data_IF_755030561536
#
_entry.id   IF_755030561536
#
_cell.length_a   1.000
_cell.length_b   1.000
_cell.length_c   1.000
_cell.angle_alpha   90.00
_cell.angle_beta   90.00
_cell.angle_gamma   90.00
#
_symmetry.space_group_name_H-M   'P 1'
#
loop_
_entity.id
_entity.type
_entity.pdbx_description
1 polymer ?
#
# COMPACT_ATOMS: atom_id res chain seq x y z
N UNK A 1 13.08 -8.91 -19.60
CA UNK A 1 14.08 -9.00 -19.19
C UNK A 1 14.31 -10.79 -18.33
N UNK A 2 14.91 -11.36 -17.83
CA UNK A 2 14.71 -12.45 -17.92
C UNK A 2 14.77 -12.46 -16.35
N UNK A 3 14.09 -12.94 -15.80
CA UNK A 3 13.53 -13.63 -13.93
C UNK A 3 15.13 -13.42 -13.26
N UNK A 4 15.88 -12.74 -12.77
CA UNK A 4 16.91 -12.48 -11.93
C UNK A 4 16.34 -11.96 -10.79
N UNK A 5 16.83 -12.40 -9.40
CA UNK A 5 16.34 -11.94 -7.91
C UNK A 5 17.61 -11.71 -7.55
N UNK A 6 17.67 -11.21 -6.31
CA UNK A 6 18.59 -10.87 -5.50
C UNK A 6 18.25 -11.37 -4.16
N UNK A 7 19.12 -11.96 -3.74
CA UNK A 7 19.13 -12.20 -2.31
C UNK A 7 19.39 -11.25 -1.01
N UNK A 8 18.33 -10.97 -0.72
CA UNK A 8 18.01 -9.80 0.56
C UNK A 8 18.48 -10.59 2.14
N UNK A 9 19.46 -10.37 2.46
CA UNK A 9 19.84 -10.96 3.87
C UNK A 9 18.65 -10.16 4.91
N UNK A 10 17.90 -10.62 5.85
CA UNK A 10 17.25 -9.94 7.06
C UNK A 10 18.31 -9.18 7.89
N UNK A 11 19.62 -8.85 8.14
CA UNK A 11 20.26 -7.91 8.01
C UNK A 11 20.17 -6.32 7.43
N UNK A 12 19.90 -6.68 6.51
CA UNK A 12 19.24 -5.22 5.95
C UNK A 12 18.30 -4.30 7.01
N UNK A 13 17.29 -4.93 7.77
CA UNK A 13 16.82 -4.36 8.95
C UNK A 13 17.56 -3.50 9.90
N UNK A 14 18.74 -3.49 9.65
CA UNK A 14 19.28 -2.91 10.74
C UNK A 14 20.30 -1.92 10.01
N UNK A 15 20.22 -1.86 8.84
CA UNK A 15 20.87 -0.36 8.17
C UNK A 15 19.91 0.57 8.48
N UNK A 16 20.53 1.66 9.35
CA UNK A 16 20.33 2.81 9.03
C UNK A 16 19.15 3.73 7.81
N UNK A 17 19.75 3.34 6.15
CA UNK A 17 19.10 3.77 5.37
C UNK A 17 17.72 2.88 4.73
N UNK A 18 17.95 1.65 5.36
CA UNK A 18 17.04 0.19 5.23
C UNK A 18 15.07 0.99 6.48
N UNK A 19 15.64 2.05 7.57
CA UNK A 19 14.81 2.28 8.47
C UNK A 19 14.41 3.87 7.76
N UNK A 20 14.58 4.42 6.85
CA UNK A 20 14.85 5.87 6.79
C UNK A 20 12.93 6.00 6.41
N UNK A 21 12.43 7.06 7.09
CA UNK A 21 11.19 7.28 7.15
C UNK A 21 10.69 8.54 6.50
N UNK A 22 9.30 8.75 6.07
CA UNK A 22 8.36 7.64 5.85
C UNK A 22 8.76 6.55 4.88
N UNK A 23 8.07 4.92 5.05
CA UNK A 23 8.49 4.20 4.17
C UNK A 23 6.88 4.35 3.12
N UNK A 24 7.98 3.90 1.89
CA UNK A 24 6.45 3.60 0.74
C UNK A 24 6.34 1.88 1.48
N UNK A 25 5.02 1.76 0.28
CA UNK A 25 4.43 0.49 0.15
C UNK A 25 4.97 -0.24 0.21
N UNK A 26 6.12 -1.00 -0.66
CA UNK A 26 6.73 -2.01 -1.06
C UNK A 26 7.30 -1.88 -0.05
N UNK A 27 8.78 -1.25 0.46
CA UNK A 27 9.62 -1.31 1.37
C UNK A 27 8.59 -1.77 2.86
N UNK A 28 7.37 -1.05 3.11
CA UNK A 28 6.59 -1.86 4.03
C UNK A 28 6.22 -2.78 3.83
N UNK A 29 6.09 -3.48 2.35
CA UNK A 29 5.64 -5.51 2.54
C UNK A 29 7.06 -5.99 2.83
N UNK A 30 8.47 -5.17 1.85
CA UNK A 30 9.39 -5.76 1.93
C UNK A 30 10.35 -6.32 3.86
N UNK A 31 9.65 -5.02 4.52
CA UNK A 31 10.17 -5.07 5.54
C UNK A 31 9.64 -6.05 6.47
N UNK A 32 7.59 -6.65 5.88
CA UNK A 32 7.00 -7.93 6.79
C UNK A 32 7.70 -9.10 6.11
N UNK A 33 7.98 -8.69 5.20
CA UNK A 33 8.68 -10.20 4.40
C UNK A 33 9.76 -10.70 5.11
N UNK A 34 10.48 -9.69 5.28
CA UNK A 34 12.12 -9.53 6.11
C UNK A 34 12.04 -9.76 7.59
N UNK A 35 10.22 -10.16 8.25
CA UNK A 35 10.46 -10.15 9.45
C UNK A 35 9.27 -11.53 10.06
N UNK A 36 8.88 -12.03 8.96
CA UNK A 36 7.87 -13.20 8.78
C UNK A 36 8.75 -14.59 8.95
N UNK A 37 8.17 -15.24 9.77
CA UNK A 37 9.51 -16.01 10.55
C UNK A 37 10.07 -17.02 9.27
N UNK A 38 11.11 -18.10 8.72
CA UNK A 38 11.40 -18.86 8.00
C UNK A 38 10.58 -20.37 8.37
N UNK A 39 10.75 -20.70 9.65
CA UNK A 39 10.20 -21.94 10.26
C UNK A 39 9.98 -21.70 11.09
N UNK A 40 8.38 -22.31 11.31
CA UNK A 40 8.00 -22.59 12.92
C UNK A 40 8.42 -22.28 14.19
N UNK A 41 7.75 -21.31 14.83
CA UNK A 41 8.49 -21.01 16.02
C UNK A 41 7.31 -20.94 17.34
N UNK A 42 7.64 -21.20 18.31
CA UNK A 42 6.91 -20.63 19.33
C UNK A 42 7.14 -19.77 20.18
N UNK A 43 6.87 -18.41 20.74
CA UNK A 43 7.39 -17.41 21.65
C UNK A 43 6.28 -17.26 22.74
N UNK A 44 7.18 -17.16 23.96
CA UNK A 44 6.00 -16.50 25.01
C UNK A 44 6.03 -14.99 24.69
N UNK A 45 4.60 -14.17 24.79
CA UNK A 45 4.66 -12.93 24.99
C UNK A 45 3.37 -12.40 25.61
N UNK A 46 3.62 -11.79 26.72
CA UNK A 46 3.28 -11.49 27.88
C UNK A 46 2.15 -12.53 28.53
N UNK A 47 2.82 -13.26 28.75
CA UNK A 47 2.46 -14.83 29.27
C UNK A 47 1.79 -15.77 28.93
N UNK A 48 1.37 -15.51 27.56
CA UNK A 48 0.82 -16.24 26.23
C UNK A 48 1.79 -16.86 25.80
N UNK A 49 1.40 -18.10 25.27
CA UNK A 49 2.01 -19.07 24.54
C UNK A 49 1.94 -18.54 23.11
N UNK A 50 2.35 -18.03 22.20
CA UNK A 50 2.20 -18.15 20.75
C UNK A 50 2.74 -18.75 19.97
N UNK A 51 2.33 -19.56 18.78
CA UNK A 51 2.86 -20.08 17.96
C UNK A 51 2.16 -19.49 16.26
N UNK A 52 3.85 -19.92 16.37
CA UNK A 52 3.65 -19.17 14.63
C UNK A 52 4.31 -20.04 13.51
N UNK A 53 3.57 -20.04 12.58
CA UNK A 53 3.98 -21.00 11.10
C UNK A 53 4.70 -20.24 10.41
N UNK A 54 5.54 -21.12 9.61
CA UNK A 54 6.17 -20.76 8.15
C UNK A 54 5.24 -19.49 7.47
N UNK A 55 6.17 -18.01 7.86
CA UNK A 55 5.58 -16.98 6.83
C UNK A 55 4.70 -16.19 7.51
N UNK A 56 4.77 -16.27 9.27
CA UNK A 56 4.19 -15.93 10.32
C UNK A 56 5.27 -14.61 10.53
N UNK A 57 4.13 -13.70 11.13
CA UNK A 57 4.85 -12.64 12.59
C UNK A 57 3.97 -12.11 13.03
N UNK A 58 4.27 -11.70 14.41
CA UNK A 58 3.35 -10.98 15.32
C UNK A 58 3.68 -9.92 15.97
N UNK A 59 2.70 -8.67 15.48
CA UNK A 59 3.16 -7.05 15.69
C UNK A 59 1.99 -6.82 16.35
N UNK A 60 2.30 -5.50 16.55
CA UNK A 60 1.61 -4.42 17.73
C UNK A 60 1.42 -3.72 16.23
N UNK A 61 0.23 -3.41 15.48
CA UNK A 61 -0.56 -2.61 14.85
C UNK A 61 0.20 -0.95 14.88
N UNK A 62 0.04 -0.51 15.90
CA UNK A 62 0.87 0.76 16.31
C UNK A 62 2.19 0.84 16.43
N UNK A 63 2.74 -0.07 16.78
CA UNK A 63 4.60 0.06 17.01
C UNK A 63 4.75 -0.34 15.17
N UNK A 64 4.00 -1.01 14.33
CA UNK A 64 4.65 -1.26 13.29
C UNK A 64 3.78 0.29 12.39
N UNK A 65 2.72 1.06 12.93
CA UNK A 65 2.91 2.32 12.25
C UNK A 65 3.98 3.57 12.55
N UNK A 66 4.40 3.54 14.14
CA UNK A 66 5.61 3.94 14.23
C UNK A 66 6.92 3.63 13.71
N UNK A 67 7.64 2.64 13.15
CA UNK A 67 8.12 1.95 12.33
C UNK A 67 7.93 2.28 10.76
N UNK A 68 7.28 2.28 10.77
CA UNK A 68 7.03 2.56 9.31
C UNK A 68 6.92 4.24 8.81
N UNK A 69 6.70 5.25 10.09
CA UNK A 69 6.59 6.58 10.11
C UNK A 69 4.96 6.60 9.41
N UNK A 70 4.07 6.47 9.94
CA UNK A 70 2.86 5.69 9.27
C UNK A 70 1.33 6.44 10.31
N UNK A 71 0.80 7.23 9.86
CA UNK A 71 -0.60 7.33 10.96
C UNK A 71 -1.29 6.18 10.47
N UNK A 72 -1.82 6.06 12.13
CA UNK A 72 -2.90 4.56 12.20
C UNK A 72 -3.82 4.31 11.03
N UNK A 73 -4.37 5.44 10.47
CA UNK A 73 -5.15 5.08 9.15
C UNK A 73 -4.60 5.23 7.77
N UNK A 74 -3.52 5.27 8.20
CA UNK A 74 -2.67 5.02 7.29
C UNK A 74 -1.97 3.59 6.66
N UNK A 75 -1.84 2.69 7.46
CA UNK A 75 -1.74 1.65 8.06
C UNK A 75 -2.52 0.77 7.97
N UNK A 76 -3.74 1.07 8.43
CA UNK A 76 -5.13 0.22 8.15
C UNK A 76 -5.74 0.16 6.84
N UNK A 77 -5.45 0.97 5.91
CA UNK A 77 -5.95 1.18 4.44
C UNK A 77 -4.57 0.25 3.59
N UNK A 78 -3.72 0.23 4.36
CA UNK A 78 -2.31 -0.62 3.74
C UNK A 78 -2.83 -2.23 3.89
N UNK A 79 -2.95 -2.31 5.29
CA UNK A 79 -3.65 -4.00 5.82
C UNK A 79 -4.69 -4.25 4.90
N UNK A 80 -5.62 -3.27 4.37
CA UNK A 80 -6.87 -3.78 3.82
C UNK A 80 -6.66 -3.83 1.96
N UNK A 81 -5.56 -3.36 1.66
CA UNK A 81 -4.90 -3.17 0.26
C UNK A 81 -4.14 -4.24 0.39
N UNK A 82 -3.33 -4.79 1.33
CA UNK A 82 -2.84 -6.63 0.77
C UNK A 82 -3.68 -7.41 1.09
N UNK A 83 -4.60 -7.48 1.96
CA UNK A 83 -5.56 -8.42 2.02
C UNK A 83 -6.22 -8.66 1.01
N UNK A 84 -6.82 -7.30 0.12
CA UNK A 84 -7.57 -7.69 -1.30
C UNK A 84 -6.56 -7.87 -2.16
N UNK A 85 -5.29 -7.62 -2.13
CA UNK A 85 -4.22 -8.54 -3.05
C UNK A 85 -3.88 -9.90 -2.81
N UNK A 86 -4.38 -10.54 -1.86
CA UNK A 86 -3.83 -11.82 -1.28
C UNK A 86 -2.07 -11.81 -1.17
N UNK A 87 -1.66 -10.75 -0.61
CA UNK A 87 -0.59 -10.80 -0.37
C UNK A 87 -0.28 -11.37 1.23
N UNK A 88 -1.11 -10.45 2.14
CA UNK A 88 -0.76 -10.70 3.29
C UNK A 88 -2.23 -10.57 4.22
N UNK A 89 -2.78 -11.57 5.01
CA UNK A 89 -3.67 -11.62 6.08
C UNK A 89 -3.03 -11.09 7.25
N UNK A 90 -4.60 -10.33 8.21
CA UNK A 90 -3.97 -10.07 9.54
C UNK A 90 -4.84 -10.41 10.61
N UNK A 91 -4.91 -11.64 11.34
CA UNK A 91 -5.49 -11.86 12.46
C UNK A 91 -5.26 -11.08 13.44
N UNK A 92 -6.52 -10.61 14.18
CA UNK A 92 -6.42 -9.96 15.12
C UNK A 92 -7.47 -10.13 16.26
N UNK A 93 -7.44 -11.75 16.75
CA UNK A 93 -8.68 -12.30 17.33
C UNK A 93 -7.80 -13.54 17.77
N UNK A 94 -7.09 -14.21 17.17
CA UNK A 94 -6.54 -15.41 18.14
C UNK A 94 -5.82 -15.36 19.06
N UNK A 95 -5.31 -14.52 19.58
CA UNK A 95 -4.18 -13.74 20.82
C UNK A 95 -4.85 -12.75 21.69
N UNK A 96 -5.71 -12.07 20.90
CA UNK A 96 -6.65 -10.80 21.46
C UNK A 96 -5.87 -9.39 21.37
N UNK A 97 -6.14 -8.48 21.29
CA UNK A 97 -5.34 -6.97 20.91
C UNK A 97 -4.47 -6.90 22.48
N UNK A 98 -4.54 -7.26 23.32
CA UNK A 98 -3.67 -7.05 24.40
C UNK A 98 -2.36 -7.90 23.62
N UNK A 99 -1.54 -8.93 23.12
CA UNK A 99 -1.04 -9.65 22.74
C UNK A 99 -0.07 -8.81 21.37
N UNK A 100 -0.88 -9.07 20.21
CA UNK A 100 -0.36 -8.28 19.04
C UNK A 100 -1.54 -9.18 17.94
N UNK A 101 -1.31 -8.99 16.51
CA UNK A 101 -1.98 -9.41 14.95
C UNK A 101 -0.97 -10.31 14.49
N UNK A 102 -1.13 -11.41 14.19
CA UNK A 102 -0.68 -12.29 13.52
C UNK A 102 -0.80 -11.42 12.42
N UNK A 103 0.75 -11.53 11.57
CA UNK A 103 0.32 -11.33 10.29
C UNK A 103 0.72 -12.95 9.33
N UNK A 104 -0.16 -12.83 8.45
CA UNK A 104 0.49 -14.16 7.42
C UNK A 104 0.66 -13.65 6.20
N UNK A 105 1.87 -13.88 5.69
CA UNK A 105 1.97 -13.22 4.31
C UNK A 105 1.74 -14.85 3.61
N UNK A 106 0.97 -14.04 2.58
CA UNK A 106 0.61 -15.33 1.37
C UNK A 106 1.05 -15.70 0.89
N UNK A 107 1.29 -16.60 -0.03
CA UNK A 107 2.37 -17.35 -1.33
C UNK A 107 3.97 -17.35 -0.74
N UNK A 108 3.80 -17.08 1.29
CA UNK A 108 5.34 -16.64 1.54
C UNK A 108 6.53 -17.53 0.74
N UNK A 109 6.52 -19.02 0.61
CA UNK A 109 7.33 -19.65 -0.02
C UNK A 109 7.77 -19.37 -1.58
N UNK A 110 7.09 -18.57 -2.12
CA UNK A 110 6.91 -17.83 -3.91
C UNK A 110 8.28 -16.54 -3.29
N UNK A 111 8.33 -15.88 -2.63
CA UNK A 111 9.25 -15.16 -1.80
C UNK A 111 10.68 -15.98 -1.31
N UNK A 112 10.54 -16.94 -1.10
CA UNK A 112 11.87 -17.88 -0.42
C UNK A 112 12.88 -18.53 -1.15
N UNK A 113 11.69 -19.04 -2.19
CA UNK A 113 12.19 -20.46 -2.81
C UNK A 113 12.84 -19.69 -4.14
N UNK A 114 13.65 -19.47 -4.54
CA UNK A 114 14.54 -19.08 -5.74
C UNK A 114 13.86 -19.77 -6.89
N UNK A 115 12.98 -19.94 -7.81
CA UNK A 115 12.41 -20.51 -8.41
C UNK A 115 13.31 -22.08 -9.14
N UNK A 116 12.95 -23.13 -8.16
CA UNK A 116 12.92 -24.42 -9.06
C UNK A 116 12.15 -24.24 -10.39
N UNK A 117 12.81 -24.32 -11.67
CA UNK A 117 11.96 -23.90 -13.07
C UNK A 117 10.66 -24.78 -13.24
N UNK A 118 9.63 -24.48 -12.35
CA UNK A 118 8.11 -25.26 -12.91
C UNK A 118 7.31 -24.41 -14.36
N UNK A 119 8.26 -25.17 -15.53
CA UNK A 119 7.56 -24.98 -16.22
C UNK A 119 6.93 -26.37 -16.31
N UNK A 120 5.74 -26.29 -16.00
CA UNK A 120 4.21 -27.03 -16.12
C UNK A 120 3.12 -26.34 -16.08
N UNK A 121 2.28 -26.47 -16.72
CA UNK A 121 0.92 -26.63 -17.08
C UNK A 121 -0.54 -26.20 -15.50
N UNK A 122 -0.98 -25.52 -15.64
CA UNK A 122 -2.36 -25.89 -14.71
C UNK A 122 -3.25 -27.06 -14.95
N UNK A 123 -3.22 -28.52 -14.26
CA UNK A 123 -3.92 -29.52 -14.04
C UNK A 123 -4.32 -29.54 -12.87
N UNK A 124 -5.68 -29.58 -12.59
CA UNK A 124 -6.13 -29.92 -11.42
C UNK A 124 -6.38 -31.80 -11.13
N UNK A 125 -5.54 -32.37 -9.57
CA UNK A 125 -6.68 -33.24 -9.17
C UNK A 125 -6.11 -33.60 -8.17
N UNK A 126 -6.87 -34.78 -7.33
CA UNK A 126 -6.88 -34.48 -5.33
C UNK A 126 -5.92 -35.86 -5.24
N UNK A 127 -5.55 -35.12 -4.22
CA UNK A 127 -5.08 -36.07 -2.77
C UNK A 127 -3.88 -37.16 -2.74
N UNK A 128 -3.33 -37.29 -1.42
CA UNK A 128 -2.38 -38.27 -0.89
C UNK A 128 -1.01 -38.66 -0.56
N UNK A 129 -0.47 -38.70 0.56
CA UNK A 129 0.85 -38.83 0.98
C UNK A 129 1.66 -39.41 0.01
N UNK A 130 3.42 -38.85 0.30
CA UNK A 130 3.55 -39.35 1.58
C UNK A 130 4.85 -38.31 2.27
N UNK A 131 5.30 -39.47 3.23
CA UNK A 131 6.50 -38.38 3.55
C UNK A 131 7.93 -39.01 3.40
N UNK A 132 8.96 -38.45 2.96
CA UNK A 132 10.19 -38.84 2.93
C UNK A 132 11.00 -38.06 3.40
N UNK A 133 11.97 -38.05 4.73
CA UNK A 133 12.69 -36.83 5.13
C UNK A 133 14.05 -36.97 3.99
N UNK A 134 14.83 -35.70 4.26
CA UNK A 134 16.36 -36.07 3.94
C UNK A 134 17.05 -35.12 4.99
N UNK A 135 17.53 -35.04 6.33
CA UNK A 135 18.73 -34.55 6.43
C UNK A 135 20.16 -35.47 5.03
N UNK A 136 21.16 -34.70 4.86
CA UNK A 136 22.21 -34.29 5.72
C UNK A 136 23.33 -33.65 4.90
N UNK A 137 23.81 -32.50 5.62
CA UNK A 137 25.44 -32.13 5.57
C UNK A 137 26.20 -32.40 4.32
N UNK A 138 26.62 -30.93 4.03
CA UNK A 138 28.43 -30.94 4.30
C UNK A 138 29.24 -29.72 4.43
N UNK A 139 30.01 -29.70 5.04
CA UNK A 139 31.05 -28.63 5.38
C UNK A 139 32.54 -28.58 4.81
N UNK A 140 32.87 -27.90 4.21
CA UNK A 140 33.86 -27.71 4.07
C UNK A 140 34.97 -26.33 3.39
N UNK A 141 35.02 -25.60 4.12
CA UNK A 141 36.26 -25.00 5.09
C UNK A 141 37.24 -24.00 3.34
N UNK A 142 37.60 -22.90 4.09
CA UNK A 142 39.38 -21.91 3.83
C UNK A 142 39.68 -22.33 2.02
N UNK A 143 40.01 -21.70 1.65
CA UNK A 143 40.62 -19.83 1.71
C UNK A 143 40.45 -18.69 1.28
N UNK A 144 40.85 -17.71 0.48
CA UNK A 144 41.83 -16.87 1.39
C UNK A 144 41.36 -15.29 1.09
N UNK A 145 42.11 -14.37 1.47
CA UNK A 145 42.29 -13.21 1.33
C UNK A 145 43.07 -12.57 0.43
N UNK A 146 42.84 -11.44 0.03
CA UNK A 146 44.01 -10.23 -0.84
C UNK A 146 43.26 -9.10 -0.42
N UNK A 147 43.90 -8.29 0.05
CA UNK A 147 43.63 -6.69 0.23
C UNK A 147 44.35 -5.86 -1.08
N UNK A 148 43.24 -4.45 -0.75
CA UNK A 148 43.54 -2.90 -1.12
C UNK A 148 44.35 -2.71 -2.74
N UNK A 149 43.99 -1.50 -3.16
CA UNK A 149 44.22 0.06 -2.90
C UNK A 149 43.32 0.87 -3.72
N UNK A 150 43.39 2.13 -3.25
CA UNK A 150 42.30 3.15 -3.91
C UNK A 150 43.48 4.03 -5.01
N UNK A 151 42.58 4.16 -6.11
CA UNK A 151 42.66 6.34 -6.27
C UNK A 151 42.27 7.03 -7.39
N UNK A 152 41.25 7.78 -7.05
CA UNK A 152 41.60 8.98 -8.00
C UNK A 152 41.86 9.11 -9.41
N UNK A 153 41.26 10.03 -10.79
CA UNK A 153 40.07 11.04 -10.67
C UNK A 153 39.87 11.22 -12.47
N UNK A 154 38.74 11.91 -12.22
CA UNK A 154 38.11 13.58 -13.22
C UNK A 154 37.94 12.44 -14.83
N UNK A 155 36.69 13.51 -14.67
CA UNK A 155 36.33 14.11 -16.49
C UNK A 155 36.10 13.67 -17.30
N UNK A 156 34.64 13.39 -18.13
CA UNK A 156 34.21 14.57 -19.01
C UNK A 156 32.34 14.48 -19.32
N UNK A 157 31.85 15.38 -19.32
CA UNK A 157 30.14 15.38 -19.80
C UNK A 157 30.11 14.44 -20.77
N UNK A 158 28.63 14.06 -20.48
CA UNK A 158 27.55 14.35 -21.50
C UNK A 158 26.06 14.21 -21.72
N UNK A 159 25.12 15.08 -21.37
CA UNK A 159 23.84 15.33 -22.30
C UNK A 159 23.19 13.83 -22.55
N UNK A 160 21.51 13.63 -21.86
CA UNK A 160 20.76 14.56 -22.28
C UNK A 160 19.62 14.46 -21.03
N UNK A 161 19.38 15.85 -20.26
CA UNK A 161 18.61 16.18 -20.00
C UNK A 161 17.53 17.10 -21.15
N UNK A 162 16.58 16.33 -21.44
CA UNK A 162 15.33 17.30 -22.24
C UNK A 162 13.70 16.85 -21.08
N UNK A 163 13.81 17.95 -20.34
CA UNK A 163 12.93 19.33 -20.94
C UNK A 163 10.91 18.84 -21.41
N UNK A 164 10.53 18.51 -20.59
CA UNK A 164 9.29 18.91 -20.29
C UNK A 164 9.56 20.45 -19.90
N UNK A 165 9.24 21.56 -20.33
CA UNK A 165 9.61 22.88 -20.48
C UNK A 165 8.07 23.08 -18.89
N UNK A 166 8.78 23.60 -17.98
CA UNK A 166 8.05 24.60 -16.92
C UNK A 166 8.29 25.93 -17.44
N UNK A 167 7.70 26.32 -18.14
CA UNK A 167 7.68 28.01 -18.88
C UNK A 167 7.30 28.80 -17.94
N UNK A 168 8.33 29.05 -16.89
CA UNK A 168 7.88 30.10 -15.99
C UNK A 168 7.79 31.83 -16.25
N UNK A 169 7.05 32.06 -16.32
CA UNK A 169 6.55 33.06 -16.31
C UNK A 169 6.38 33.09 -14.91
N UNK A 170 7.31 34.87 -14.54
CA UNK A 170 7.22 34.57 -12.90
C UNK A 170 6.06 35.36 -12.62
N UNK A 171 5.15 34.57 -11.58
CA UNK A 171 4.17 35.42 -10.75
C UNK A 171 3.94 34.32 -9.56
N UNK A 172 3.76 35.03 -8.64
CA UNK A 172 3.26 34.64 -6.88
C UNK A 172 2.58 33.12 -6.54
N UNK A 173 3.28 32.54 -6.26
CA UNK A 173 2.30 31.50 -5.98
C UNK A 173 0.75 31.82 -5.13
N UNK A 174 -0.59 31.84 -6.38
CA UNK A 174 -1.91 32.22 -6.14
C UNK A 174 -2.38 31.53 -5.00
N UNK A 175 -2.32 32.34 -3.86
CA UNK A 175 -3.17 32.19 -2.81
C UNK A 175 -4.35 31.93 -3.15
N UNK A 176 -5.16 30.79 -2.51
CA UNK A 176 -6.56 30.25 -2.85
C UNK A 176 -7.70 31.40 -3.05
N UNK A 177 -8.08 31.72 -4.50
CA UNK A 177 -9.19 32.92 -4.68
C UNK A 177 -10.34 31.78 -4.27
N UNK A 178 -11.64 32.10 -3.50
CA UNK A 178 -12.85 32.01 -3.69
C UNK A 178 -13.50 32.16 -5.10
N UNK A 179 -13.79 31.65 -5.88
CA UNK A 179 -14.94 31.78 -7.05
C UNK A 179 -15.87 32.52 -6.14
N UNK A 180 -16.09 33.70 -7.33
CA UNK A 180 -17.52 34.19 -7.69
C UNK A 180 -18.53 33.04 -8.19
N UNK A 181 -19.94 33.84 -8.18
CA UNK A 181 -20.79 32.54 -8.40
C UNK A 181 -20.77 33.00 -9.85
N UNK A 182 -20.45 33.87 -10.69
CA UNK A 182 -20.67 33.68 -12.04
C UNK A 182 -19.70 32.81 -12.29
N UNK A 183 -18.41 33.15 -11.97
CA UNK A 183 -17.84 31.90 -12.63
C UNK A 183 -17.83 30.11 -12.46
N UNK A 184 -18.65 29.80 -11.12
CA UNK A 184 -19.06 28.70 -10.95
C UNK A 184 -20.14 28.70 -12.05
N UNK A 185 -21.27 29.18 -12.41
CA UNK A 185 -21.63 29.13 -13.30
C UNK A 185 -21.44 28.62 -14.53
N UNK A 186 -20.29 29.56 -15.08
CA UNK A 186 -19.78 29.32 -16.15
C UNK A 186 -19.39 28.28 -16.40
N UNK A 187 -18.36 28.06 -15.67
CA UNK A 187 -17.84 26.37 -15.77
C UNK A 187 -19.03 25.53 -15.74
N UNK A 188 -20.12 25.51 -14.96
CA UNK A 188 -20.87 24.57 -14.99
C UNK A 188 -21.80 24.20 -16.37
N UNK A 189 -21.99 25.80 -17.14
CA UNK A 189 -22.49 25.75 -18.56
C UNK A 189 -21.85 25.42 -19.40
N UNK A 190 -20.56 25.46 -19.31
CA UNK A 190 -18.80 25.06 -19.91
C UNK A 190 -19.26 23.72 -19.92
N UNK A 191 -19.28 23.09 -18.76
CA UNK A 191 -18.89 21.43 -18.85
C UNK A 191 -20.25 20.79 -19.38
N UNK A 192 -21.45 21.47 -19.38
CA UNK A 192 -22.99 20.67 -19.17
C UNK A 192 -23.33 20.02 -18.16
N UNK A 193 -23.09 20.50 -16.98
CA UNK A 193 -22.81 19.41 -15.64
C UNK A 193 -24.52 20.33 -15.20
N UNK A 194 -25.03 19.14 -14.29
CA UNK A 194 -26.10 19.52 -13.74
C UNK A 194 -25.44 19.79 -12.04
N UNK A 195 -24.71 20.76 -11.64
CA UNK A 195 -24.16 21.17 -10.48
C UNK A 195 -24.76 22.36 -10.24
N UNK A 196 -25.70 22.62 -9.52
CA UNK A 196 -26.46 24.10 -9.45
C UNK A 196 -25.53 24.63 -8.56
N UNK A 197 -25.01 26.50 -9.26
CA UNK A 197 -23.74 26.88 -8.78
C UNK A 197 -23.78 27.80 -7.60
N UNK A 198 -25.12 28.33 -6.95
CA UNK A 198 -25.59 28.55 -5.86
C UNK A 198 -25.60 27.94 -4.69
N UNK A 199 -26.16 26.30 -4.41
CA UNK A 199 -25.89 25.44 -4.01
C UNK A 199 -24.25 24.64 -3.59
N UNK A 200 -23.41 25.18 -4.47
CA UNK A 200 -22.12 25.13 -3.91
C UNK A 200 -21.76 25.96 -3.47
N UNK A 201 -21.65 27.24 -3.76
CA UNK A 201 -20.98 28.51 -3.18
C UNK A 201 -21.56 28.07 -2.01
N UNK A 202 -22.67 28.21 -1.49
CA UNK A 202 -22.73 28.14 -0.19
C UNK A 202 -22.57 27.40 0.62
N UNK A 203 -22.68 25.78 0.41
CA UNK A 203 -21.73 24.88 1.02
C UNK A 203 -20.38 24.86 0.97
N UNK A 204 -19.71 26.19 0.39
CA UNK A 204 -18.47 26.11 1.07
C UNK A 204 -17.98 27.03 1.40
N UNK A 205 -18.67 28.55 1.51
CA UNK A 205 -18.73 29.59 2.17
C UNK A 205 -18.99 29.17 3.62
N UNK A 206 -19.96 28.29 3.92
CA UNK A 206 -20.31 28.17 5.19
C UNK A 206 -19.27 27.02 6.13
N UNK A 207 -18.39 26.07 4.80
CA UNK A 207 -17.98 25.09 5.33
C UNK A 207 -16.11 25.87 5.63
N UNK A 208 -16.04 27.37 5.69
CA UNK A 208 -14.58 27.83 5.21
C UNK A 208 -13.94 27.43 4.14
N UNK A 209 -14.58 27.16 2.77
CA UNK A 209 -13.86 26.47 1.91
C UNK A 209 -12.47 25.10 2.13
N UNK A 210 -13.56 24.37 3.18
CA UNK A 210 -12.57 22.98 3.26
C UNK A 210 -13.10 22.05 2.71
N UNK A 211 -12.05 21.13 2.21
CA UNK A 211 -12.20 19.47 1.90
C UNK A 211 -11.81 18.67 2.60
N UNK A 212 -12.70 17.89 3.76
CA UNK A 212 -12.17 16.95 4.27
C UNK A 212 -11.47 17.78 5.54
N UNK A 213 -10.18 17.88 5.56
CA UNK A 213 -9.41 18.60 6.88
C UNK A 213 -8.44 19.71 6.61
N UNK A 214 -8.84 19.70 5.02
CA UNK A 214 -7.69 20.71 4.33
C UNK A 214 -8.23 21.90 4.08
N UNK A 215 -8.06 23.38 3.67
CA UNK A 215 -8.31 24.18 2.55
C UNK A 215 -8.19 23.33 1.16
N UNK A 216 -9.47 23.77 0.46
CA UNK A 216 -9.69 24.15 -0.81
C UNK A 216 -8.42 24.44 -1.79
N UNK A 217 -7.71 24.05 -2.55
CA UNK A 217 -6.70 24.85 -3.68
C UNK A 217 -7.39 24.69 -5.29
N UNK A 218 -8.38 24.01 -5.67
CA UNK A 218 -9.04 23.93 -6.96
C UNK A 218 -10.53 23.89 -6.57
N UNK A 219 -11.02 25.01 -7.00
CA UNK A 219 -12.54 25.03 -6.82
C UNK A 219 -13.27 24.33 -8.10
N UNK A 220 -13.06 23.99 -8.75
CA UNK A 220 -13.11 23.37 -10.60
C UNK A 220 -12.91 22.02 -9.98
N UNK A 221 -11.83 21.32 -9.34
CA UNK A 221 -11.93 19.80 -8.91
C UNK A 221 -13.27 19.53 -7.84
N UNK A 222 -13.81 20.47 -7.50
CA UNK A 222 -14.87 20.02 -6.38
C UNK A 222 -16.39 20.03 -7.13
N UNK A 223 -16.43 20.97 -7.95
CA UNK A 223 -17.75 20.51 -9.00
C UNK A 223 -17.69 19.52 -9.59
N UNK A 224 -16.47 19.04 -10.00
CA UNK A 224 -16.13 17.51 -10.67
C UNK A 224 -16.66 16.22 -9.41
N UNK A 225 -16.33 16.69 -8.54
CA UNK A 225 -16.85 15.71 -7.39
C UNK A 225 -18.60 15.58 -7.25
N UNK A 226 -18.84 16.65 -6.83
CA UNK A 226 -20.22 16.72 -6.91
C UNK A 226 -20.89 16.78 -7.89
N UNK A 227 -20.38 16.52 -8.91
CA UNK A 227 -21.42 15.81 -10.54
C UNK A 227 -21.06 14.62 -9.97
N UNK A 228 -19.97 13.74 -9.80
CA UNK A 228 -20.47 12.40 -9.73
C UNK A 228 -20.98 11.95 -8.28
N UNK A 229 -20.70 12.65 -7.24
CA UNK A 229 -21.46 12.61 -6.17
C UNK A 229 -23.30 12.62 -6.45
N UNK A 230 -23.89 13.38 -7.04
CA UNK A 230 -25.22 13.50 -7.60
C UNK A 230 -25.52 12.41 -7.78
N UNK A 231 -24.63 11.83 -9.21
CA UNK A 231 -25.14 11.10 -10.12
C UNK A 231 -25.25 9.51 -9.44
N UNK A 232 -24.10 9.50 -8.46
CA UNK A 232 -24.24 8.13 -7.34
C UNK A 232 -25.84 7.58 -6.59
N UNK A 233 -26.25 9.08 -5.39
CA UNK A 233 -27.57 9.05 -4.83
C UNK A 233 -28.36 8.96 -5.92
N UNK A 234 -28.66 9.25 -7.41
CA UNK A 234 -29.69 9.48 -8.61
C UNK A 234 -29.78 7.82 -8.71
N UNK A 235 -28.53 7.28 -8.88
CA UNK A 235 -28.54 5.60 -9.01
C UNK A 235 -28.97 5.09 -7.79
N UNK A 236 -28.49 5.31 -6.89
CA UNK A 236 -28.55 4.59 -5.48
C UNK A 236 -30.29 4.39 -5.29
N UNK A 237 -30.99 5.86 -5.53
CA UNK A 237 -32.57 6.09 -5.25
C UNK A 237 -33.28 5.15 -6.07
N UNK A 238 -32.96 5.16 -7.12
CA UNK A 238 -33.24 4.30 -8.72
C UNK A 238 -33.62 2.86 -8.18
N UNK A 239 -32.55 2.77 -7.80
CA UNK A 239 -32.41 1.12 -6.61
C UNK A 239 -33.00 1.01 -5.29
N UNK A 240 -33.32 1.68 -4.91
CA UNK A 240 -34.89 1.99 -3.82
C UNK A 240 -36.10 1.80 -4.25
N UNK A 241 -36.10 2.67 -5.11
CA UNK A 241 -37.55 3.03 -5.29
C UNK A 241 -38.31 1.63 -6.11
N UNK A 242 -37.40 1.30 -6.84
CA UNK A 242 -37.29 -0.09 -8.04
C UNK A 242 -37.34 -1.10 -6.91
N UNK A 243 -37.39 -1.18 -5.43
CA UNK A 243 -36.81 -2.67 -5.27
C UNK A 243 -38.33 -2.77 -3.81
N UNK A 244 -39.60 -2.40 -4.10
CA UNK A 244 -40.45 -2.60 -3.40
C UNK A 244 -42.01 -2.43 -4.74
N UNK A 245 -42.84 -3.36 -4.37
CA UNK A 245 -44.20 -3.46 -5.17
C UNK A 245 -44.66 -4.69 -5.95
N UNK A 246 -44.38 -5.78 -5.34
CA UNK A 246 -44.87 -7.03 -6.11
C UNK A 246 -44.34 -8.53 -5.38
N UNK A 247 -43.75 -8.60 -4.74
CA UNK A 247 -43.28 -9.41 -4.07
C UNK A 247 -44.04 -9.51 -2.19
N UNK A 248 -45.13 -9.88 -1.86
CA UNK A 248 -45.71 -10.13 -0.23
C UNK A 248 -46.87 -10.36 -0.33
N UNK A 249 -47.76 -10.58 -2.14
CA UNK A 249 -49.26 -11.83 -1.63
C UNK A 249 -48.92 -12.58 -2.53
N UNK A 250 -48.26 -14.05 -2.19
CA UNK A 250 -48.40 -15.58 -2.24
C UNK A 250 -48.08 -16.67 -1.02
#
# INVERSE_FOLDING_TARGET
MADTYIKLFRKATENDLFNEKPFDRWHAFEWLLLKACRFEKTEVIKGQVVKLETGQLIVSLRKLAETFGWSRGKLERFCTMLESMQMASFDRATYGASVGTIVTIENYSRYQEGRATSEATYETTNSTSDRTTNRTTNRTTDSTSIKKEKKDKKDKNNIYNSARTRVSHGDGVSKFTKPTLQEVKAYCIERKNDVDPERFIDFYESNGWMVGKNKMKDWRAAVRNWERNRASKSAEKIQQEGRLDWIDEL
#
